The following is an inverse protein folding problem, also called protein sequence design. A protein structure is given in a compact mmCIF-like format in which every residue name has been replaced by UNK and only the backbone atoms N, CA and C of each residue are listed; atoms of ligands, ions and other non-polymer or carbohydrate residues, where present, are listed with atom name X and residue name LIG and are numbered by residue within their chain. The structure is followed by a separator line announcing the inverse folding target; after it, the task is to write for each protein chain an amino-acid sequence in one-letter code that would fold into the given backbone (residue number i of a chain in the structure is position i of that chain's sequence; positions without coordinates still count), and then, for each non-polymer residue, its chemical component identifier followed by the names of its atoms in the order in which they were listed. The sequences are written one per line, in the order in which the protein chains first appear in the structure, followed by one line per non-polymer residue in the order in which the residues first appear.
data_IF_016936634851
#
_entry.id   IF_016936634851
#
_cell.length_a   1.000
_cell.length_b   1.000
_cell.length_c   1.000
_cell.angle_alpha   90.00
_cell.angle_beta   90.00
_cell.angle_gamma   90.00
#
_symmetry.space_group_name_H-M   'P 1'
#
loop_
_entity.id
_entity.type
_entity.pdbx_description
1 polymer ?
#
# COMPACT_ATOMS: atom_id res chain seq x y z
N UNK A 1 7.64 -5.79 -17.09
CA UNK A 1 7.34 -7.19 -16.79
C UNK A 1 6.71 -7.11 -15.34
N UNK A 2 6.90 -7.19 -14.09
CA UNK A 2 6.06 -7.83 -13.67
C UNK A 2 4.93 -6.24 -12.79
N UNK A 3 5.71 -5.64 -13.09
CA UNK A 3 4.97 -4.18 -12.45
C UNK A 3 3.75 -3.80 -13.61
N UNK A 4 3.70 -3.92 -14.94
CA UNK A 4 2.57 -3.98 -15.58
C UNK A 4 1.60 -4.63 -15.97
N UNK A 5 1.95 -6.07 -15.30
CA UNK A 5 1.11 -7.11 -14.96
C UNK A 5 0.10 -6.92 -13.66
N UNK A 6 0.91 -6.52 -12.45
CA UNK A 6 0.16 -5.71 -11.10
C UNK A 6 -0.62 -4.81 -11.95
N UNK A 7 -0.14 -3.38 -12.44
CA UNK A 7 -0.82 -2.79 -12.85
C UNK A 7 -2.61 -2.77 -13.71
N UNK A 8 -1.93 -4.03 -14.13
CA UNK A 8 -2.92 -4.58 -15.35
C UNK A 8 -4.03 -5.18 -14.80
N UNK A 9 -3.50 -6.18 -13.52
CA UNK A 9 -4.69 -7.15 -12.68
C UNK A 9 -5.10 -5.98 -11.61
N UNK A 10 -4.65 -4.85 -11.30
CA UNK A 10 -5.57 -3.60 -10.56
C UNK A 10 -6.40 -2.80 -11.21
N UNK A 11 -6.65 -2.78 -12.71
CA UNK A 11 -7.40 -1.97 -13.42
C UNK A 11 -8.13 -1.24 -13.16
N UNK A 12 -8.71 0.02 -13.18
CA UNK A 12 -9.90 0.63 -12.30
C UNK A 12 -10.48 0.21 -11.34
N UNK A 13 -9.95 -0.84 -10.53
CA UNK A 13 -10.02 -1.58 -9.06
C UNK A 13 -10.73 -0.58 -7.98
N UNK A 14 -12.18 -0.67 -7.87
CA UNK A 14 -12.80 -0.09 -6.36
C UNK A 14 -11.88 -0.31 -5.26
N UNK A 15 -11.27 -1.33 -4.78
CA UNK A 15 -10.18 -1.52 -3.72
C UNK A 15 -9.34 -2.85 -4.01
N UNK A 16 -7.98 -2.38 -3.62
CA UNK A 16 -7.04 -3.27 -3.84
C UNK A 16 -6.85 -3.42 -2.56
N UNK A 17 -6.49 -4.72 -1.79
CA UNK A 17 -6.22 -5.21 -0.73
C UNK A 17 -4.64 -5.66 -1.04
N UNK A 18 -3.36 -5.25 -0.31
CA UNK A 18 -1.75 -5.26 -0.80
C UNK A 18 -1.33 -5.49 0.51
N UNK A 19 -0.45 -6.61 0.51
CA UNK A 19 0.66 -7.13 1.31
C UNK A 19 1.63 -5.74 1.49
N UNK A 20 1.51 -4.78 2.67
CA UNK A 20 2.56 -3.17 2.91
C UNK A 20 3.63 -3.83 3.86
N UNK A 21 3.90 -5.35 4.32
CA UNK A 21 4.23 -5.50 5.52
C UNK A 21 5.36 -4.56 6.11
N UNK A 22 6.17 -3.98 5.06
CA UNK A 22 7.71 -3.23 5.46
C UNK A 22 7.37 -1.41 4.80
N UNK A 23 8.09 -0.66 6.02
CA UNK A 23 8.53 0.57 5.13
C UNK A 23 9.44 0.41 3.71
N UNK A 24 9.37 1.59 2.89
CA UNK A 24 10.50 0.95 1.58
C UNK A 24 11.66 1.01 1.98
N UNK A 25 12.20 1.88 3.20
CA UNK A 25 13.65 1.85 3.75
C UNK A 25 13.92 0.37 4.46
N UNK A 26 12.71 -0.63 5.07
CA UNK A 26 12.78 -2.29 5.45
C UNK A 26 12.97 -2.76 3.80
N UNK A 27 12.13 -2.66 2.72
CA UNK A 27 12.40 -3.50 1.81
C UNK A 27 13.23 -3.37 0.88
N UNK A 28 14.39 -2.58 0.75
CA UNK A 28 15.42 -1.97 0.10
C UNK A 28 16.82 -2.50 0.58
N UNK A 29 16.25 -2.65 1.99
CA UNK A 29 18.20 -2.68 3.19
C UNK A 29 17.94 -4.50 3.62
N UNK A 30 17.22 -4.33 5.27
CA UNK A 30 17.18 -5.18 6.08
C UNK A 30 16.67 -6.56 5.58
N UNK A 31 15.51 -6.25 5.00
CA UNK A 31 14.12 -7.52 4.25
C UNK A 31 13.91 -7.64 3.08
N UNK A 32 14.91 -6.74 2.26
CA UNK A 32 15.13 -7.23 0.62
C UNK A 32 14.92 -8.74 0.15
N UNK A 33 15.16 -9.44 0.80
CA UNK A 33 15.32 -11.14 -0.06
C UNK A 33 13.98 -11.47 0.90
N UNK A 34 13.12 -11.06 1.15
CA UNK A 34 12.47 -12.10 2.40
C UNK A 34 10.53 -11.60 2.30
N UNK A 35 11.04 -11.15 0.19
CA UNK A 35 9.39 -11.50 0.04
C UNK A 35 8.77 -10.75 0.18
N UNK A 36 8.53 -9.62 1.06
CA UNK A 36 7.17 -8.85 1.58
C UNK A 36 7.59 -7.27 0.40
N UNK A 37 6.04 -6.80 0.36
CA UNK A 37 5.88 -5.52 -0.44
C UNK A 37 6.01 -4.20 0.31
N UNK A 38 6.30 -3.19 -0.28
CA UNK A 38 6.03 -1.93 0.65
C UNK A 38 4.71 -0.86 -0.07
N UNK A 39 4.70 -0.26 1.60
CA UNK A 39 3.70 1.01 1.23
C UNK A 39 3.91 1.54 -0.29
N UNK A 40 5.14 1.89 -0.16
CA UNK A 40 5.17 2.64 -1.46
C UNK A 40 4.72 1.90 -3.01
N UNK A 41 5.63 0.65 -3.19
CA UNK A 41 5.21 0.66 -4.10
C UNK A 41 3.72 0.42 -4.46
N UNK A 42 3.15 -0.17 -3.21
CA UNK A 42 1.28 -0.13 -3.40
C UNK A 42 0.63 0.88 -4.13
N UNK A 43 1.27 2.15 -3.36
CA UNK A 43 0.42 3.34 -3.64
C UNK A 43 0.64 3.48 -5.74
N UNK A 44 2.29 3.32 -5.74
CA UNK A 44 2.65 3.59 -6.77
C UNK A 44 1.68 2.51 -8.45
N UNK A 45 1.77 0.94 -8.07
CA UNK A 45 0.91 0.30 -8.78
C UNK A 45 -0.66 0.50 -8.56
N UNK A 46 -1.57 0.86 -7.68
CA UNK A 46 -2.70 1.73 -7.51
C UNK A 46 -2.87 3.00 -8.72
N UNK A 47 -1.94 3.86 -8.38
CA UNK A 47 -1.86 5.24 -9.02
C UNK A 47 -1.52 5.12 -10.68
N UNK A 48 -0.95 3.76 -10.70
CA UNK A 48 -0.56 3.20 -12.36
C UNK A 48 -2.29 2.78 -13.11
N UNK A 49 -3.09 1.90 -11.95
CA UNK A 49 -3.85 0.88 -12.60
C UNK A 49 -5.19 1.86 -12.52
N UNK A 50 -5.27 3.04 -11.71
CA UNK A 50 -6.24 4.00 -11.28
C UNK A 50 -6.71 3.42 -10.31
N UNK A 51 -6.70 2.56 -9.64
CA UNK A 51 -7.74 2.31 -8.59
C UNK A 51 -8.04 2.88 -7.67
N UNK A 52 -9.41 3.20 -6.53
CA UNK A 52 -9.92 4.13 -6.13
C UNK A 52 -9.21 3.92 -4.56
N UNK A 53 -9.22 3.08 -4.17
CA UNK A 53 -8.93 2.21 -3.04
C UNK A 53 -7.44 1.52 -2.77
N UNK A 54 -6.99 1.59 -1.56
CA UNK A 54 -5.80 0.63 -1.34
C UNK A 54 -5.74 0.15 0.36
N UNK A 55 -5.79 -0.88 0.53
CA UNK A 55 -6.20 -1.31 2.53
C UNK A 55 -4.23 -1.77 1.90
N UNK A 56 -3.98 -1.37 3.26
CA UNK A 56 -2.63 -1.61 3.51
C UNK A 56 -3.20 -2.79 5.05
N UNK A 57 -2.39 -4.29 4.29
CA UNK A 57 -2.33 -5.13 5.23
C UNK A 57 -1.11 -5.85 5.29
N UNK A 58 -1.14 -7.25 5.95
CA UNK A 58 -0.03 -7.99 6.40
C UNK A 58 0.88 -7.34 6.79
N UNK A 59 0.28 -6.57 7.88
CA UNK A 59 1.07 -5.84 8.90
C UNK A 59 2.44 -7.16 10.06
N UNK A 60 3.76 -6.17 10.04
CA UNK A 60 4.46 -6.80 10.26
C UNK A 60 4.44 -7.51 12.01
N UNK A 61 4.54 -8.44 12.12
CA UNK A 61 3.84 -9.34 13.64
C UNK A 61 4.27 -8.72 14.63
N UNK A 62 5.69 -7.64 14.91
CA UNK A 62 6.96 -7.86 15.83
C UNK A 62 6.02 -6.00 16.07
N UNK A 63 5.58 -5.00 14.78
CA UNK A 63 5.71 -3.97 14.73
C UNK A 63 4.25 -3.46 16.20
N UNK A 64 4.52 -2.28 16.62
CA UNK A 64 3.49 -1.80 18.00
C UNK A 64 2.33 -1.21 16.80
N UNK A 65 1.30 -0.87 17.61
CA UNK A 65 0.22 -0.41 17.20
C UNK A 65 0.60 1.42 16.66
N UNK A 66 1.63 2.03 17.24
CA UNK A 66 2.05 3.29 16.93
C UNK A 66 3.24 3.25 15.76
N UNK A 67 3.54 2.24 15.38
CA UNK A 67 4.54 1.70 14.44
C UNK A 67 3.67 1.21 12.96
N UNK A 68 2.44 0.60 13.40
CA UNK A 68 1.27 1.00 12.15
C UNK A 68 1.08 2.21 11.86
N UNK A 69 0.07 3.06 12.91
CA UNK A 69 0.10 3.96 12.42
C UNK A 69 0.92 5.19 11.56
N UNK A 70 2.51 4.82 12.04
CA UNK A 70 2.85 5.86 11.85
C UNK A 70 3.25 5.50 10.11
N UNK A 71 3.47 4.04 10.07
CA UNK A 71 3.45 4.11 8.57
C UNK A 71 2.43 3.99 7.66
N UNK A 72 0.83 4.05 8.25
CA UNK A 72 -0.04 4.32 7.58
C UNK A 72 0.08 6.02 7.46
N UNK A 73 0.17 6.99 8.18
CA UNK A 73 0.55 8.49 7.70
C UNK A 73 1.25 9.07 7.09
N UNK A 74 2.43 8.06 7.11
CA UNK A 74 3.93 8.03 5.84
C UNK A 74 3.26 7.42 4.73
N UNK A 75 2.33 6.56 4.98
CA UNK A 75 1.50 6.57 3.25
C UNK A 75 0.83 7.16 2.60
N UNK A 76 -0.32 7.90 3.83
CA UNK A 76 -1.46 9.15 3.11
C UNK A 76 -0.07 10.46 2.58
N UNK A 77 1.03 10.99 3.43
CA UNK A 77 1.43 11.77 2.72
C UNK A 77 2.09 11.50 2.08
N UNK A 78 2.57 10.39 1.80
CA UNK A 78 3.56 9.91 0.82
C UNK A 78 2.48 9.97 -0.94
N UNK A 79 1.43 9.12 -0.70
CA UNK A 79 0.45 9.79 -2.07
C UNK A 79 -0.26 10.75 -2.07
N UNK A 80 -0.27 11.65 -1.39
CA UNK A 80 -0.78 12.93 -1.49
C UNK A 80 0.50 13.89 -2.18
N UNK A 81 1.72 13.75 -1.68
CA UNK A 81 3.08 14.25 -2.52
C UNK A 81 3.26 13.76 -4.03
N UNK A 82 2.84 12.37 -4.31
CA UNK A 82 3.36 11.19 -5.33
C UNK A 82 1.95 11.18 -6.36
N UNK A 83 0.50 11.55 -6.13
CA UNK A 83 -0.54 11.88 -6.90
C UNK A 83 -0.44 12.51 -8.06
N UNK A 84 0.52 13.63 -7.81
CA UNK A 84 0.39 14.88 -8.90
C UNK A 84 -1.37 15.14 -9.44
N UNK A 85 -1.36 14.76 -10.70
CA UNK A 85 -2.79 15.32 -11.05
C UNK A 85 -3.74 13.96 -11.18
N UNK A 86 -3.37 12.90 -10.81
CA UNK A 86 -4.11 11.77 -10.45
C UNK A 86 -5.05 11.44 -9.50
N UNK A 87 -6.40 10.82 -9.53
CA UNK A 87 -7.33 10.95 -8.20
C UNK A 87 -6.51 10.94 -6.89
N UNK A 88 -7.25 11.00 -5.84
CA UNK A 88 -6.84 10.87 -4.82
C UNK A 88 -6.86 8.86 -4.99
N UNK A 89 -6.08 8.64 -4.21
CA UNK A 89 -6.15 6.93 -3.83
C UNK A 89 -6.47 7.21 -2.28
N UNK A 90 -7.75 7.06 -1.99
CA UNK A 90 -7.76 6.36 -0.52
C UNK A 90 -6.96 5.33 -0.14
N UNK A 91 -6.59 5.78 1.50
CA UNK A 91 -6.24 4.34 2.06
C UNK A 91 -6.30 4.42 3.30
N UNK A 92 -6.28 2.90 3.50
CA UNK A 92 -6.83 2.53 4.52
C UNK A 92 -6.32 1.37 5.43
N UNK A 93 -5.50 1.73 6.39
CA UNK A 93 -5.36 0.51 7.33
C UNK A 93 -6.19 -0.72 7.97
N UNK A 94 -5.77 -1.73 7.70
CA UNK A 94 -6.66 -2.77 8.01
C UNK A 94 -6.26 -3.28 9.11
N UNK A 95 -7.29 -4.05 10.03
CA UNK A 95 -7.05 -4.45 10.91
C UNK A 95 -8.35 -5.83 10.91
N UNK A 96 -7.54 -6.88 12.52
CA UNK A 96 -8.87 -7.62 12.63
C UNK A 96 -10.58 -7.52 12.72
N UNK A 97 -10.94 -7.82 11.69
CA UNK A 97 -12.40 -7.90 12.29
C UNK A 97 -12.76 -6.18 11.28
N UNK A 98 -11.72 -5.68 10.39
CA UNK A 98 -12.58 -4.66 9.93
C UNK A 98 -12.88 -4.88 8.39
N UNK A 99 -14.33 -4.14 8.40
CA UNK A 99 -15.66 -4.73 7.63
C UNK A 99 -15.82 -3.49 6.53
N UNK A 100 -15.71 -3.54 4.86
CA UNK A 100 -15.42 -2.25 4.10
C UNK A 100 -16.65 -2.83 3.20
N UNK A 101 -17.44 -1.93 3.06
CA UNK A 101 -18.20 -2.00 2.09
C UNK A 101 -17.61 -1.15 0.30
N UNK A 102 -17.94 -1.75 -0.86
CA UNK A 102 -17.12 -1.88 -2.13
C UNK A 102 -18.49 -1.26 -3.08
#
# INVERSE_FOLDING_TARGET
EDKDRFEAFFAGADVVICDTMYSLAESITLKADWGHSSNVMAVNLCHGAGAKKLVLFHHEPTSSDIDIDNLFEETIRYEALSRKDRIPLEIVCSYDSLELTV
#
